data_IF_529474152327
#
_entry.id   IF_529474152327
#
_cell.length_a   1.000
_cell.length_b   1.000
_cell.length_c   1.000
_cell.angle_alpha   90.00
_cell.angle_beta   90.00
_cell.angle_gamma   90.00
#
_symmetry.space_group_name_H-M   'P 1'
#
loop_
_entity.id
_entity.type
_entity.pdbx_description
1 polymer ?
#
# COMPACT_ATOMS: atom_id res chain seq x y z
N UNK A 1 -3.84 9.56 -7.05
CA UNK A 1 -4.45 9.08 -5.95
C UNK A 1 -5.64 8.42 -6.00
N UNK A 2 -6.58 9.32 -6.29
CA UNK A 2 -8.04 9.08 -5.82
C UNK A 2 -8.58 7.96 -6.94
N UNK A 3 -8.47 7.86 -8.21
CA UNK A 3 -8.82 6.72 -9.18
C UNK A 3 -8.01 5.14 -8.89
N UNK A 4 -7.23 4.73 -8.02
CA UNK A 4 -6.53 4.08 -7.71
C UNK A 4 -7.65 3.79 -6.28
N UNK A 5 -8.16 4.39 -5.52
CA UNK A 5 -9.13 3.81 -4.60
C UNK A 5 -10.62 3.74 -5.01
N UNK A 6 -10.97 3.94 -6.23
CA UNK A 6 -12.28 3.81 -6.89
C UNK A 6 -13.21 2.58 -6.74
N UNK A 7 -12.15 1.71 -7.15
CA UNK A 7 -12.24 0.38 -6.80
C UNK A 7 -12.43 -0.02 -5.84
N UNK A 8 -11.99 -0.08 -4.61
CA UNK A 8 -12.24 -0.11 -3.15
C UNK A 8 -13.19 0.72 -2.98
N UNK A 9 -13.78 1.62 -3.23
CA UNK A 9 -14.77 2.26 -2.57
C UNK A 9 -16.22 2.31 -3.48
N UNK A 10 -16.11 1.60 -4.62
CA UNK A 10 -17.26 0.96 -5.36
C UNK A 10 -17.83 -0.13 -5.14
N UNK A 11 -16.95 -1.25 -4.15
CA UNK A 11 -17.62 -2.63 -3.53
C UNK A 11 -17.43 -2.19 -2.65
N UNK A 12 -16.98 -0.79 -1.85
CA UNK A 12 -17.64 -1.22 -0.35
C UNK A 12 -18.68 -0.47 -0.49
N UNK A 13 -19.43 0.26 -1.46
CA UNK A 13 -20.68 0.86 -1.73
C UNK A 13 -21.63 -0.05 -2.06
N UNK A 14 -21.28 -0.92 -2.80
CA UNK A 14 -22.39 -2.25 -2.91
C UNK A 14 -22.67 -3.37 -2.20
N UNK A 15 -21.26 -3.45 -1.36
CA UNK A 15 -21.60 -4.46 0.23
C UNK A 15 -22.33 -3.12 0.62
N UNK A 16 -22.22 -2.67 1.40
CA UNK A 16 -22.78 -1.33 2.49
C UNK A 16 -24.15 -1.46 2.08
N UNK A 17 -24.89 -1.21 0.47
CA UNK A 17 -26.00 -1.09 0.20
C UNK A 17 -26.52 -2.85 -0.02
N UNK A 18 -26.05 -3.76 0.08
CA UNK A 18 -26.61 -4.92 -0.08
C UNK A 18 -26.63 -5.37 1.80
N UNK A 19 -26.10 -5.12 2.53
CA UNK A 19 -25.61 -5.45 4.15
C UNK A 19 -27.23 -4.78 4.20
N UNK A 20 -27.45 -3.15 3.90
CA UNK A 20 -28.61 -2.65 4.34
C UNK A 20 -29.68 -3.49 4.16
N UNK A 21 -29.99 -3.35 2.71
CA UNK A 21 -31.22 -4.31 2.45
C UNK A 21 -31.25 -5.71 3.51
N UNK A 22 -30.47 -6.70 3.71
CA UNK A 22 -30.37 -7.40 4.83
C UNK A 22 -31.25 -6.93 6.02
N UNK A 23 -30.45 -6.15 6.44
CA UNK A 23 -30.88 -5.52 7.88
C UNK A 23 -32.01 -5.14 7.94
N UNK A 24 -32.37 -4.11 7.04
CA UNK A 24 -33.84 -3.95 6.67
C UNK A 24 -34.87 -5.17 7.25
N UNK A 25 -34.32 -6.28 5.47
CA UNK A 25 -35.56 -7.42 5.80
C UNK A 25 -35.20 -7.90 7.19
N UNK A 26 -34.54 -8.20 7.75
CA UNK A 26 -34.48 -9.02 9.19
C UNK A 26 -35.09 -8.36 10.18
N UNK A 27 -35.26 -6.55 10.16
CA UNK A 27 -35.67 -6.11 11.15
C UNK A 27 -37.00 -6.27 10.71
N UNK A 28 -38.00 -6.30 9.71
CA UNK A 28 -38.90 -6.38 9.36
C UNK A 28 -39.35 -8.15 9.45
N UNK A 29 -38.63 -8.76 8.94
CA UNK A 29 -39.01 -10.53 9.76
C UNK A 29 -39.03 -10.83 10.92
N UNK A 30 -38.38 -10.12 11.88
CA UNK A 30 -38.47 -10.12 13.27
C UNK A 30 -39.52 -9.62 13.82
N UNK A 31 -40.64 -9.04 13.45
CA UNK A 31 -42.13 -9.17 13.81
C UNK A 31 -42.08 -7.37 14.36
N UNK A 32 -41.06 -6.48 14.40
CA UNK A 32 -40.70 -5.10 14.90
C UNK A 32 -42.41 -4.64 14.08
N UNK A 33 -43.40 -4.72 14.70
CA UNK A 33 -44.45 -3.94 13.86
C UNK A 33 -44.41 -2.26 14.28
N UNK A 34 -43.60 -1.58 13.13
CA UNK A 34 -43.96 -0.26 12.96
C UNK A 34 -45.40 0.18 12.83
N UNK A 35 -46.28 -0.17 13.35
CA UNK A 35 -47.91 -0.16 13.38
C UNK A 35 -47.79 1.52 13.57
N UNK A 36 -48.35 2.10 12.75
CA UNK A 36 -48.14 3.69 12.30
C UNK A 36 -49.33 4.49 13.72
N UNK A 37 -49.52 3.74 14.38
CA UNK A 37 -50.09 3.79 15.69
C UNK A 37 -49.36 4.30 16.80
N UNK A 38 -48.31 3.06 17.04
CA UNK A 38 -46.91 3.11 18.15
C UNK A 38 -46.22 4.33 17.61
N UNK A 39 -45.69 4.36 16.23
CA UNK A 39 -44.68 5.67 15.91
C UNK A 39 -45.82 6.77 15.63
N UNK A 40 -47.27 7.27 15.62
CA UNK A 40 -47.83 8.47 15.54
C UNK A 40 -48.04 8.87 17.25
N UNK A 41 -47.91 7.75 18.41
CA UNK A 41 -48.03 7.76 19.28
C UNK A 41 -46.92 8.69 19.84
N UNK A 42 -45.51 8.35 19.55
CA UNK A 42 -44.66 8.47 20.17
C UNK A 42 -43.85 10.07 19.30
N UNK A 43 -44.40 10.35 18.21
CA UNK A 43 -43.75 11.55 18.18
C UNK A 43 -44.88 12.25 17.51
N UNK A 44 -45.96 12.40 18.41
CA UNK A 44 -47.27 13.40 18.58
C UNK A 44 -47.03 14.19 20.09
N UNK A 45 -45.82 13.72 20.58
CA UNK A 45 -45.18 14.00 21.55
C UNK A 45 -44.38 15.39 21.19
N UNK A 46 -44.07 15.56 20.22
CA UNK A 46 -43.08 16.52 19.14
C UNK A 46 -43.75 17.79 19.10
N UNK A 47 -43.49 18.84 19.74
CA UNK A 47 -44.53 20.31 19.43
C UNK A 47 -43.97 20.84 17.87
N UNK A 48 -45.10 20.88 17.31
CA UNK A 48 -45.30 21.44 15.55
C UNK A 48 -45.18 20.23 14.70
N UNK A 49 -45.26 19.20 14.89
CA UNK A 49 -45.77 18.36 13.88
C UNK A 49 -47.43 18.43 13.64
N UNK A 50 -47.30 17.69 12.53
CA UNK A 50 -48.71 17.95 12.36
C UNK A 50 -49.13 16.25 11.87
N UNK A 51 -50.10 15.42 13.19
CA UNK A 51 -50.02 14.38 13.05
C UNK A 51 -50.71 13.92 12.32
N UNK A 52 -51.31 14.38 11.22
CA UNK A 52 -52.44 13.75 9.88
C UNK A 52 -51.70 13.57 8.77
N UNK A 53 -50.99 14.98 8.69
CA UNK A 53 -49.75 14.49 7.78
C UNK A 53 -48.68 13.39 7.70
N UNK A 54 -48.46 13.23 9.06
CA UNK A 54 -47.64 12.15 9.77
C UNK A 54 -47.80 10.80 9.30
N UNK A 55 -49.33 10.44 9.48
CA UNK A 55 -50.25 9.33 9.34
C UNK A 55 -49.99 9.14 7.98
N UNK A 56 -50.34 10.01 7.30
CA UNK A 56 -50.74 9.95 5.68
C UNK A 56 -48.90 9.31 4.94
N UNK A 57 -47.82 10.07 5.56
CA UNK A 57 -46.86 8.87 5.32
C UNK A 57 -46.40 8.08 5.53
N UNK A 58 -46.78 7.70 6.63
CA UNK A 58 -46.32 6.59 7.59
C UNK A 58 -47.37 5.66 6.32
N UNK A 59 -48.59 5.58 6.46
CA UNK A 59 -49.07 4.81 5.40
C UNK A 59 -49.06 4.41 3.89
N UNK A 60 -48.26 5.61 3.38
CA UNK A 60 -47.50 5.36 1.84
C UNK A 60 -46.68 4.97 2.24
N UNK A 61 -45.81 5.29 3.47
CA UNK A 61 -44.50 4.32 3.50
C UNK A 61 -45.05 2.56 3.75
N UNK A 62 -45.92 1.96 4.52
CA UNK A 62 -46.17 0.61 5.16
C UNK A 62 -46.95 0.66 3.51
N UNK A 63 -47.73 1.30 2.72
CA UNK A 63 -48.11 0.59 1.42
C UNK A 63 -46.92 0.54 0.38
N UNK A 64 -45.74 0.91 0.27
CA UNK A 64 -44.09 1.22 -0.32
C UNK A 64 -42.69 0.70 0.63
N UNK A 65 -43.04 -0.73 1.08
CA UNK A 65 -42.16 -1.22 1.92
C UNK A 65 -40.83 -0.84 1.24
N UNK A 66 -40.83 -1.48 -0.01
CA UNK A 66 -39.51 -0.90 -1.14
C UNK A 66 -38.75 0.44 -0.76
N UNK A 67 -39.44 1.01 -0.49
CA UNK A 67 -38.97 2.79 -0.34
C UNK A 67 -37.83 2.41 0.94
N UNK A 68 -38.53 2.31 2.09
CA UNK A 68 -38.07 1.70 3.26
C UNK A 68 -36.97 1.13 3.30
N UNK A 69 -36.44 -0.18 2.35
CA UNK A 69 -35.58 -0.94 2.36
C UNK A 69 -34.27 -0.13 1.37
N UNK A 70 -34.71 0.15 0.16
CA UNK A 70 -33.95 1.16 -0.52
C UNK A 70 -33.54 2.74 0.28
N UNK A 71 -34.03 3.13 1.25
CA UNK A 71 -33.61 4.24 2.06
C UNK A 71 -32.58 3.99 3.09
N UNK A 72 -32.75 2.73 4.25
CA UNK A 72 -32.31 2.44 4.91
C UNK A 72 -30.96 1.44 4.42
N UNK A 73 -31.01 1.23 3.16
CA UNK A 73 -29.71 0.95 2.14
C UNK A 73 -28.67 1.88 2.18
N UNK A 74 -29.52 2.73 1.33
CA UNK A 74 -29.00 4.15 1.45
C UNK A 74 -28.56 5.06 2.12
N UNK A 75 -28.74 4.62 3.61
CA UNK A 75 -28.35 5.46 4.37
C UNK A 75 -26.93 4.58 5.23
N UNK A 76 -26.91 3.26 5.16
CA UNK A 76 -25.78 2.35 5.70
C UNK A 76 -24.21 2.74 4.47
N UNK A 77 -24.97 2.60 3.00
CA UNK A 77 -23.87 2.90 2.15
C UNK A 77 -23.62 4.79 2.41
N UNK A 78 -24.66 5.46 2.80
CA UNK A 78 -24.04 7.18 3.10
C UNK A 78 -22.96 7.70 4.39
N UNK A 79 -23.07 5.93 5.13
CA UNK A 79 -22.02 6.17 6.41
C UNK A 79 -19.91 5.77 5.88
N UNK A 80 -20.69 5.03 4.62
CA UNK A 80 -19.34 4.14 3.87
C UNK A 80 -18.84 5.59 2.93
N UNK A 81 -19.84 6.08 2.39
CA UNK A 81 -19.34 6.82 1.09
C UNK A 81 -18.57 8.22 2.17
N UNK A 82 -19.33 8.53 2.89
CA UNK A 82 -18.81 9.65 3.86
C UNK A 82 -17.43 10.10 4.28
N UNK A 83 -17.05 8.39 4.47
CA UNK A 83 -15.60 8.07 5.30
C UNK A 83 -14.85 8.41 4.05
N UNK A 84 -14.94 7.65 2.69
CA UNK A 84 -14.65 7.51 1.19
C UNK A 84 -13.82 9.23 0.88
N UNK A 85 -15.19 9.81 0.96
CA UNK A 85 -15.45 11.52 0.66
C UNK A 85 -14.49 12.20 1.64
N UNK A 86 -14.21 12.02 2.94
CA UNK A 86 -13.62 12.97 3.69
C UNK A 86 -11.97 12.01 3.45
N UNK A 87 -11.46 10.82 3.34
CA UNK A 87 -10.43 11.09 2.97
C UNK A 87 -9.83 11.25 1.57
N UNK A 88 -10.65 11.00 0.81
CA UNK A 88 -10.48 12.11 -0.44
C UNK A 88 -9.83 13.81 -0.20
N UNK A 89 -11.07 14.39 0.12
CA UNK A 89 -10.95 15.70 0.58
C UNK A 89 -9.80 15.80 1.23
N UNK A 90 -9.48 15.27 2.36
CA UNK A 90 -8.05 15.34 2.95
C UNK A 90 -6.47 15.39 2.50
N UNK A 91 -7.12 14.23 1.25
CA UNK A 91 -5.82 13.82 0.24
C UNK A 91 -5.58 15.04 -1.05
N UNK A 92 -6.81 15.73 -1.10
CA UNK A 92 -7.04 16.97 -1.97
C UNK A 92 -6.42 18.12 -1.67
N UNK A 93 -7.31 18.23 -0.90
CA UNK A 93 -7.08 20.13 0.04
C UNK A 93 -5.73 19.68 0.65
N UNK A 94 -5.02 18.55 1.52
CA UNK A 94 -4.33 18.72 2.40
C UNK A 94 -4.60 18.74 3.64
N UNK A 95 -5.94 18.48 4.49
CA UNK A 95 -6.93 19.16 5.02
C UNK A 95 -6.31 18.29 6.15
N UNK A 96 -6.32 18.78 7.37
CA UNK A 96 -5.99 17.97 8.78
C UNK A 96 -6.97 16.87 8.91
N UNK A 97 -6.57 15.50 9.05
CA UNK A 97 -7.32 14.70 9.21
C UNK A 97 -8.27 14.18 10.25
N UNK A 98 -7.87 15.45 11.43
CA UNK A 98 -9.00 15.25 12.71
C UNK A 98 -9.95 16.43 12.47
N UNK A 99 -9.79 17.39 11.42
CA UNK A 99 -10.82 18.17 10.98
C UNK A 99 -12.22 17.30 10.51
N UNK A 100 -11.54 16.80 9.49
CA UNK A 100 -12.87 15.67 9.39
C UNK A 100 -13.53 14.98 9.86
N UNK A 101 -12.96 14.29 11.16
CA UNK A 101 -12.99 12.91 11.74
C UNK A 101 -13.93 14.12 12.71
N UNK A 102 -13.57 15.21 13.42
CA UNK A 102 -14.72 15.97 13.91
C UNK A 102 -15.84 16.29 13.63
N UNK A 103 -15.46 17.05 12.25
CA UNK A 103 -17.26 17.47 11.68
C UNK A 103 -18.05 15.53 11.42
N UNK A 104 -17.70 14.78 11.29
CA UNK A 104 -17.92 13.08 10.73
C UNK A 104 -19.23 12.86 12.46
N UNK A 105 -17.76 13.17 13.60
CA UNK A 105 -18.05 13.01 15.22
C UNK A 105 -19.37 14.06 15.49
N UNK A 106 -19.24 15.06 15.20
CA UNK A 106 -20.32 16.16 16.02
C UNK A 106 -21.20 16.40 15.43
N UNK A 107 -21.11 16.06 13.92
CA UNK A 107 -22.47 16.59 13.48
C UNK A 107 -22.92 15.02 12.25
N UNK A 108 -22.96 13.78 12.94
CA UNK A 108 -22.74 12.27 11.98
C UNK A 108 -24.31 12.29 11.24
N UNK A 109 -25.49 13.08 11.86
CA UNK A 109 -26.99 12.52 11.07
C UNK A 109 -26.97 13.57 9.90
N UNK A 110 -25.96 15.02 10.04
CA UNK A 110 -25.93 15.57 8.35
C UNK A 110 -24.91 14.89 7.75
N UNK A 111 -23.69 14.57 8.32
CA UNK A 111 -22.69 14.00 7.08
C UNK A 111 -23.42 12.10 6.59
N UNK A 112 -24.64 11.61 7.38
CA UNK A 112 -25.01 10.54 7.07
C UNK A 112 -25.72 10.61 5.45
N UNK A 113 -26.88 11.15 5.94
CA UNK A 113 -27.60 12.23 4.70
C UNK A 113 -27.05 12.36 3.70
N UNK A 114 -25.82 13.66 3.74
CA UNK A 114 -24.87 14.15 2.89
C UNK A 114 -24.14 12.86 2.07
N UNK A 115 -23.83 11.92 2.95
CA UNK A 115 -23.29 10.73 2.22
C UNK A 115 -24.22 9.44 1.26
N UNK A 116 -25.49 10.10 1.88
CA UNK A 116 -26.74 8.99 0.83
C UNK A 116 -27.05 9.68 -0.29
N UNK A 117 -27.39 11.00 -0.23
CA UNK A 117 -27.88 11.62 -1.51
C UNK A 117 -26.10 11.20 -2.30
N UNK A 118 -25.19 11.51 -1.68
CA UNK A 118 -24.01 11.25 -2.76
C UNK A 118 -23.78 9.94 -3.63
N UNK A 119 -24.53 8.98 -2.48
CA UNK A 119 -24.31 7.70 -3.35
C UNK A 119 -23.88 7.49 -5.02
N UNK A 120 -24.79 7.95 -5.30
CA UNK A 120 -25.07 7.89 -7.07
C UNK A 120 -24.29 8.42 -7.62
N UNK A 121 -24.02 9.84 -7.48
CA UNK A 121 -22.89 10.39 -7.81
C UNK A 121 -21.18 9.81 -7.44
N UNK A 122 -20.98 9.20 -6.33
CA UNK A 122 -20.11 8.70 -6.24
C UNK A 122 -19.86 7.16 -6.99
N UNK A 123 -20.83 7.26 -6.86
CA UNK A 123 -20.63 5.68 -8.28
C UNK A 123 -20.54 5.53 -9.47
N UNK A 124 -20.92 6.87 -10.06
CA UNK A 124 -20.54 7.01 -11.26
C UNK A 124 -19.25 7.51 -11.48
N UNK A 125 -18.81 8.48 -10.33
CA UNK A 125 -17.68 8.86 -10.57
C UNK A 125 -16.30 7.58 -9.98
N UNK A 126 -16.81 6.99 -9.53
CA UNK A 126 -15.79 5.78 -9.43
C UNK A 126 -15.62 4.69 -10.24
N UNK A 127 -17.00 4.64 -11.05
CA UNK A 127 -17.26 3.87 -12.33
C UNK A 127 -16.07 4.36 -13.40
N UNK A 128 -16.19 5.54 -13.52
CA UNK A 128 -15.47 7.00 -14.40
C UNK A 128 -14.21 7.25 -13.95
N UNK A 129 -13.45 6.67 -12.85
CA UNK A 129 -12.85 6.31 -12.24
C UNK A 129 -11.56 5.56 -12.78
N UNK A 130 -12.63 4.31 -12.39
CA UNK A 130 -12.22 2.76 -13.06
C UNK A 130 -11.45 2.83 -14.51
N UNK A 131 -12.36 3.29 -15.35
CA UNK A 131 -12.24 2.85 -16.69
C UNK A 131 -10.93 3.97 -17.22
N UNK A 132 -11.36 5.07 -16.15
CA UNK A 132 -10.14 6.15 -17.37
C UNK A 132 -8.73 5.66 -16.39
N UNK A 133 -8.71 5.24 -14.81
CA UNK A 133 -7.67 4.73 -15.15
C UNK A 133 -6.93 3.25 -15.62
N UNK A 134 -7.77 2.14 -16.38
CA UNK A 134 -7.39 1.53 -16.87
C UNK A 134 -6.83 1.87 -18.09
N UNK A 135 -7.48 2.86 -18.67
CA UNK A 135 -6.90 3.34 -20.30
C UNK A 135 -5.76 4.01 -19.83
N UNK A 136 -5.11 4.68 -18.71
CA UNK A 136 -4.28 5.23 -18.52
C UNK A 136 -2.94 4.05 -18.71
N UNK A 137 -3.37 2.73 -17.36
CA UNK A 137 -2.59 1.88 -17.14
C UNK A 137 -2.48 0.46 -18.60
N UNK A 138 -3.23 1.22 -19.39
CA UNK A 138 -3.05 0.33 -20.91
C UNK A 138 -2.38 1.04 -21.82
N UNK A 139 -2.31 2.46 -21.63
CA UNK A 139 -1.52 3.44 -22.81
C UNK A 139 -0.13 3.39 -22.31
N UNK A 140 0.05 3.44 -20.68
CA UNK A 140 1.77 3.17 -19.83
C UNK A 140 2.10 1.79 -20.84
N UNK A 141 1.27 0.80 -20.37
CA UNK A 141 1.49 -0.93 -20.47
C UNK A 141 2.17 -0.54 -21.84
N UNK A 142 1.38 -0.25 -23.00
CA UNK A 142 1.46 -0.14 -24.35
C UNK A 142 3.15 0.80 -24.80
N UNK A 143 2.82 1.57 -24.13
CA UNK A 143 5.07 2.59 -24.12
C UNK A 143 5.61 1.32 -24.21
N UNK A 144 5.31 0.17 -23.24
CA UNK A 144 6.69 0.04 -22.62
C UNK A 144 6.76 -1.35 -23.03
N UNK A 145 6.00 -1.99 -24.01
CA UNK A 145 5.51 -3.13 -24.86
C UNK A 145 5.24 -4.30 -23.81
N UNK A 146 4.73 -3.98 -22.66
CA UNK A 146 3.92 -5.28 -22.04
C UNK A 146 2.12 -5.26 -21.81
N UNK A 147 1.88 -6.22 -21.70
CA UNK A 147 -0.03 -5.87 -21.59
C UNK A 147 -0.68 -6.91 -20.50
N UNK A 148 0.82 -7.41 -19.81
CA UNK A 148 -0.11 -8.70 -18.16
C UNK A 148 0.81 -8.21 -17.11
N UNK A 149 0.55 -9.06 -16.05
CA UNK A 149 1.11 -9.58 -15.40
C UNK A 149 2.11 -10.66 -15.41
N UNK A 150 1.74 -11.49 -16.43
CA UNK A 150 1.96 -12.68 -16.91
C UNK A 150 3.27 -12.42 -17.92
N UNK A 151 2.93 -11.39 -18.65
CA UNK A 151 4.22 -11.25 -19.54
C UNK A 151 5.58 -10.44 -18.92
N UNK A 152 5.37 -9.96 -17.39
CA UNK A 152 6.78 -9.85 -16.59
C UNK A 152 6.92 -10.76 -16.49
N UNK A 153 6.45 -11.55 -15.61
CA UNK A 153 7.17 -12.57 -15.32
C UNK A 153 8.02 -13.95 -16.36
N UNK A 154 7.29 -13.89 -17.75
CA UNK A 154 7.90 -13.99 -18.60
C UNK A 154 9.11 -13.69 -19.25
N UNK A 155 9.37 -11.91 -19.00
CA UNK A 155 10.59 -11.15 -19.28
C UNK A 155 11.46 -11.67 -17.79
N UNK A 156 10.88 -11.54 -16.87
CA UNK A 156 11.51 -12.63 -15.89
C UNK A 156 12.27 -12.93 -16.09
N UNK A 157 11.41 -14.45 -16.16
CA UNK A 157 12.21 -15.91 -16.61
C UNK A 157 13.22 -15.79 -17.49
N UNK A 158 13.48 -14.40 -18.76
CA UNK A 158 14.55 -14.32 -19.39
C UNK A 158 15.32 -14.13 -19.19
N UNK A 159 14.93 -13.01 -18.15
CA UNK A 159 16.30 -12.12 -17.65
C UNK A 159 17.06 -13.11 -16.77
N UNK A 160 16.61 -13.78 -15.62
CA UNK A 160 16.73 -14.60 -14.28
C UNK A 160 16.30 -15.72 -14.40
N UNK A 161 17.18 -16.58 -13.57
CA UNK A 161 16.54 -18.00 -13.21
C UNK A 161 15.33 -17.73 -12.04
N UNK A 162 14.39 -18.37 -12.24
CA UNK A 162 13.14 -18.95 -11.28
C UNK A 162 13.34 -20.06 -10.49
N UNK A 163 13.65 -19.79 -9.08
CA UNK A 163 13.76 -20.86 -8.53
C UNK A 163 12.93 -21.57 -7.75
N UNK A 164 12.90 -22.84 -8.38
CA UNK A 164 11.85 -23.63 -7.68
C UNK A 164 11.28 -23.78 -6.29
N UNK A 165 13.06 -24.14 -5.35
CA UNK A 165 13.27 -24.46 -4.04
C UNK A 165 11.71 -23.18 -3.17
N UNK A 166 11.65 -22.11 -3.55
CA UNK A 166 11.18 -21.56 -2.85
C UNK A 166 9.21 -20.90 -3.37
N UNK A 167 8.88 -22.38 -4.10
CA UNK A 167 7.80 -22.70 -4.30
C UNK A 167 6.80 -22.29 -2.78
N UNK A 168 7.54 -23.48 -2.10
CA UNK A 168 6.42 -23.99 -0.90
C UNK A 168 6.45 -23.41 -0.10
N UNK A 169 7.69 -22.51 0.20
CA UNK A 169 7.69 -21.06 0.69
C UNK A 169 6.32 -19.79 0.53
N UNK A 170 6.25 -19.86 -0.55
CA UNK A 170 5.26 -18.59 -0.82
C UNK A 170 4.36 -19.57 -0.98
N UNK A 171 3.80 -20.68 -1.29
CA UNK A 171 2.34 -21.66 -1.17
C UNK A 171 1.89 -21.59 0.46
N UNK A 172 2.75 -21.47 1.15
CA UNK A 172 3.08 -21.80 2.75
C UNK A 172 2.21 -20.00 3.12
N UNK A 173 3.02 -19.15 2.78
CA UNK A 173 2.84 -17.85 3.20
C UNK A 173 1.39 -17.11 2.50
N UNK A 174 0.86 -17.88 1.05
CA UNK A 174 -0.53 -17.30 1.18
C UNK A 174 -1.37 -18.07 1.58
N UNK A 175 -1.46 -19.42 1.82
CA UNK A 175 -1.93 -20.39 2.85
C UNK A 175 -2.15 -19.40 3.73
N UNK A 176 -1.64 -19.23 4.50
CA UNK A 176 -1.61 -18.57 6.17
C UNK A 176 -2.57 -17.21 5.69
N UNK A 177 -2.01 -15.95 5.31
CA UNK A 177 -3.02 -15.03 4.20
C UNK A 177 -4.17 -15.61 3.70
N UNK A 178 -4.37 -16.04 3.48
CA UNK A 178 -5.77 -16.81 3.23
C UNK A 178 -7.01 -17.72 4.13
N UNK A 179 -6.02 -18.10 4.96
CA UNK A 179 -6.39 -18.78 6.49
C UNK A 179 -6.94 -17.50 7.34
N UNK A 180 -6.44 -16.27 7.18
CA UNK A 180 -6.45 -15.85 8.56
C UNK A 180 -7.82 -14.23 7.56
N UNK A 181 -7.77 -14.14 6.11
CA UNK A 181 -8.39 -13.81 5.80
C UNK A 181 -10.04 -14.43 5.89
N UNK A 182 -10.04 -15.52 5.53
CA UNK A 182 -11.36 -16.81 5.80
C UNK A 182 -11.72 -16.41 7.37
N UNK A 183 -11.01 -16.51 8.45
CA UNK A 183 -11.55 -16.34 9.77
C UNK A 183 -11.86 -15.46 10.16
N UNK A 184 -11.64 -13.77 9.83
CA UNK A 184 -11.98 -12.64 9.71
C UNK A 184 -13.26 -12.70 8.83
N UNK A 185 -13.23 -13.07 7.43
CA UNK A 185 -14.84 -12.72 6.86
C UNK A 185 -15.83 -13.98 7.65
N UNK A 186 -15.47 -14.74 8.32
CA UNK A 186 -16.38 -15.84 9.23
C UNK A 186 -17.06 -15.10 10.47
N UNK A 187 -16.03 -13.88 11.17
CA UNK A 187 -16.22 -13.08 12.06
C UNK A 187 -17.41 -12.24 11.89
N UNK A 188 -17.16 -12.09 10.46
CA UNK A 188 -18.35 -10.79 10.01
C UNK A 188 -19.62 -11.20 9.96
N UNK A 189 -19.40 -12.77 9.56
CA UNK A 189 -20.94 -13.40 9.25
C UNK A 189 -21.45 -13.42 10.99
N UNK A 190 -20.33 -14.21 12.08
CA UNK A 190 -20.79 -14.42 13.36
C UNK A 190 -21.73 -13.04 13.77
N UNK A 191 -20.73 -12.10 13.69
CA UNK A 191 -21.22 -10.51 13.98
C UNK A 191 -22.94 -10.04 13.44
N UNK A 192 -22.92 -10.72 12.55
CA UNK A 192 -24.93 -10.32 11.82
C UNK A 192 -25.58 -11.08 12.31
N UNK A 193 -24.60 -12.73 12.73
CA UNK A 193 -25.85 -13.75 13.59
C UNK A 193 -25.67 -13.02 14.98
N UNK A 194 -25.18 -13.04 15.38
CA UNK A 194 -24.88 -11.96 17.09
C UNK A 194 -26.32 -11.26 16.69
N UNK A 195 -26.54 -10.23 16.18
CA UNK A 195 -26.83 -8.96 15.81
C UNK A 195 -28.37 -9.26 15.78
N UNK A 196 -28.60 -10.04 14.83
CA UNK A 196 -30.16 -10.88 15.00
C UNK A 196 -30.63 -11.75 15.98
N UNK A 197 -29.20 -12.25 17.04
CA UNK A 197 -30.15 -12.67 18.08
C UNK A 197 -30.13 -12.07 19.19
N UNK A 198 -29.86 -10.85 19.72
CA UNK A 198 -29.31 -9.97 20.91
C UNK A 198 -29.68 -8.19 20.24
N UNK A 199 -31.01 -8.43 21.12
CA UNK A 199 -31.57 -6.70 20.89
C UNK A 199 -31.16 -6.07 22.19
N UNK A 200 -29.79 -5.86 21.99
CA UNK A 200 -29.00 -4.95 22.84
C UNK A 200 -27.66 -4.30 22.10
N UNK A 201 -28.71 -2.87 21.67
CA UNK A 201 -27.80 -1.80 20.94
C UNK A 201 -26.47 -1.42 21.24
N UNK A 202 -26.00 -1.75 22.79
CA UNK A 202 -25.20 -1.26 23.34
C UNK A 202 -24.03 -2.64 23.33
N UNK A 203 -24.24 -3.74 23.48
CA UNK A 203 -23.15 -4.88 23.15
C UNK A 203 -22.93 -4.91 22.02
N UNK A 204 -23.91 -4.74 20.67
CA UNK A 204 -23.60 -4.41 19.17
C UNK A 204 -22.88 -3.19 19.03
N UNK A 205 -22.85 -2.16 19.64
CA UNK A 205 -21.62 -1.10 19.31
C UNK A 205 -20.04 -1.82 20.21
N UNK A 206 -20.18 -2.45 21.47
CA UNK A 206 -18.73 -2.99 22.12
C UNK A 206 -18.83 -3.67 21.01
N UNK A 207 -19.44 -4.99 20.50
CA UNK A 207 -18.83 -5.81 19.72
C UNK A 207 -18.38 -5.30 17.90
N UNK A 208 -18.94 -4.47 18.07
CA UNK A 208 -18.30 -3.88 16.70
C UNK A 208 -17.07 -2.95 16.89
N UNK A 209 -16.58 -2.47 17.84
CA UNK A 209 -15.48 -1.88 17.92
C UNK A 209 -14.42 -3.02 18.58
N UNK A 210 -15.08 -4.24 18.67
CA UNK A 210 -13.79 -4.99 19.21
C UNK A 210 -13.62 -5.63 17.65
N UNK A 211 -14.55 -5.79 16.73
CA UNK A 211 -14.20 -6.40 15.43
C UNK A 211 -13.63 -5.17 14.31
N UNK A 212 -13.75 -3.71 14.78
CA UNK A 212 -12.66 -3.01 14.25
C UNK A 212 -11.18 -3.01 14.56
N UNK A 213 -11.39 -3.73 16.13
CA UNK A 213 -9.98 -3.71 16.18
C UNK A 213 -9.48 -4.73 15.65
N UNK A 214 -9.99 -5.79 15.66
CA UNK A 214 -9.62 -6.81 15.29
C UNK A 214 -9.01 -7.23 14.06
N UNK A 215 -9.96 -6.06 12.89
CA UNK A 215 -8.61 -5.93 11.54
C UNK A 215 -7.69 -5.19 11.36
N UNK A 216 -7.35 -4.34 12.29
CA UNK A 216 -5.64 -4.28 12.68
C UNK A 216 -5.20 -5.14 12.97
N UNK A 217 -5.31 -5.84 13.67
CA UNK A 217 -4.35 -7.23 13.91
C UNK A 217 -4.34 -8.06 12.98
N UNK A 218 -5.67 -8.49 12.01
CA UNK A 218 -5.44 -9.14 11.10
C UNK A 218 -4.21 -8.09 9.69
N UNK A 219 -4.73 -6.94 9.93
CA UNK A 219 -3.69 -6.34 8.71
C UNK A 219 -2.64 -6.49 8.64
N UNK A 220 -2.02 -6.38 10.20
CA UNK A 220 -0.47 -6.78 10.91
C UNK A 220 -0.06 -8.12 10.76
N UNK A 221 -0.77 -8.99 10.86
CA UNK A 221 -0.62 -10.61 11.02
C UNK A 221 -0.85 -10.50 9.20
N UNK A 222 -1.40 -10.10 8.37
CA UNK A 222 -1.09 -10.37 7.17
C UNK A 222 0.30 -10.09 6.43
N UNK A 223 0.57 -9.03 7.19
CA UNK A 223 2.65 -8.17 6.84
C UNK A 223 3.25 -9.43 7.78
N UNK A 224 3.09 -9.72 8.60
CA UNK A 224 4.40 -10.54 9.78
C UNK A 224 4.03 -11.72 8.29
N UNK A 225 3.05 -12.37 8.28
CA UNK A 225 2.62 -14.14 7.25
C UNK A 225 3.87 -14.04 5.98
N UNK A 226 4.12 -12.71 5.23
CA UNK A 226 5.30 -12.18 4.40
C UNK A 226 6.43 -11.86 4.86
N UNK A 227 6.93 -12.31 6.06
CA UNK A 227 7.99 -11.88 6.57
C UNK A 227 9.11 -12.78 6.44
N UNK A 228 8.71 -13.62 5.97
CA UNK A 228 9.95 -15.15 5.65
C UNK A 228 10.56 -14.93 4.20
N UNK A 229 9.50 -14.20 3.01
CA UNK A 229 9.62 -13.84 1.63
C UNK A 229 10.96 -12.39 1.86
N UNK A 230 10.48 -11.62 3.02
CA UNK A 230 10.68 -10.41 3.00
C UNK A 230 12.34 -10.24 3.77
N UNK A 231 12.08 -11.25 4.55
CA UNK A 231 13.64 -11.87 4.80
C UNK A 231 15.23 -12.14 3.91
N UNK A 232 14.45 -12.71 3.16
CA UNK A 232 15.00 -13.13 1.63
C UNK A 232 16.30 -12.19 1.55
N UNK A 233 15.33 -10.94 1.28
CA UNK A 233 15.96 -9.78 0.39
C UNK A 233 16.61 -9.17 1.75
N UNK A 234 16.03 -8.78 2.86
CA UNK A 234 16.79 -7.91 3.73
C UNK A 234 17.57 -8.86 4.44
N UNK A 235 17.19 -9.85 5.29
CA UNK A 235 18.39 -10.42 5.73
C UNK A 235 19.40 -11.35 5.15
N UNK A 236 19.03 -12.15 4.03
CA UNK A 236 19.88 -12.89 3.86
C UNK A 236 20.15 -12.15 2.40
N UNK A 237 20.48 -10.88 1.71
CA UNK A 237 20.90 -10.83 0.95
C UNK A 237 20.61 -11.34 -0.61
N UNK A 238 19.68 -11.71 -0.66
CA UNK A 238 19.25 -13.00 -1.92
C UNK A 238 18.21 -12.27 -2.82
N UNK A 239 18.25 -11.43 -3.63
CA UNK A 239 17.20 -10.50 -4.43
C UNK A 239 16.54 -11.75 -5.55
N UNK A 240 17.45 -12.90 -5.96
CA UNK A 240 16.90 -13.74 -6.62
C UNK A 240 15.71 -14.75 -5.92
N UNK A 241 16.10 -15.47 -4.89
CA UNK A 241 15.14 -15.88 -3.71
C UNK A 241 14.03 -15.35 -3.67
N UNK A 242 14.00 -13.53 -3.07
CA UNK A 242 12.87 -12.97 -2.79
C UNK A 242 12.06 -13.10 -4.30
N UNK A 243 12.94 -12.30 -5.30
CA UNK A 243 11.52 -12.17 -6.28
C UNK A 243 10.92 -13.45 -7.25
N UNK A 244 11.94 -14.76 -7.11
CA UNK A 244 11.39 -16.01 -7.08
C UNK A 244 9.82 -16.40 -6.40
N UNK A 245 10.37 -15.94 -4.83
CA UNK A 245 9.42 -16.66 -3.66
C UNK A 245 8.25 -15.16 -4.02
N UNK A 246 8.38 -13.89 -4.18
CA UNK A 246 6.87 -13.05 -4.91
C UNK A 246 6.81 -13.44 -5.99
N UNK A 247 7.09 -13.83 -6.81
CA UNK A 247 6.22 -14.74 -8.33
C UNK A 247 5.48 -15.46 -7.76
N UNK A 248 6.26 -16.66 -7.33
CA UNK A 248 4.99 -17.86 -6.78
C UNK A 248 3.68 -17.45 -5.60
N UNK A 249 4.51 -16.55 -5.11
CA UNK A 249 3.14 -16.07 -3.91
C UNK A 249 2.25 -15.42 -4.84
N UNK A 250 2.67 -14.58 -6.25
CA UNK A 250 1.85 -14.04 -6.72
C UNK A 250 0.55 -14.51 -7.91
N UNK A 251 1.45 -16.04 -8.40
CA UNK A 251 1.13 -16.79 -8.86
C UNK A 251 -0.33 -17.88 -8.62
N UNK A 252 -1.25 -17.90 -9.50
CA UNK A 252 -2.12 -18.49 -8.77
C UNK A 252 -2.47 -20.27 -9.10
N UNK A 253 -3.17 -20.84 -8.97
CA UNK A 253 -3.21 -22.79 -9.03
C UNK A 253 -3.49 -23.07 -10.72
N UNK A 254 -3.60 -21.77 -11.39
CA UNK A 254 -4.34 -21.53 -12.79
C UNK A 254 -3.02 -21.82 -13.69
N UNK A 255 -2.08 -20.82 -13.10
CA UNK A 255 -0.36 -20.31 -13.77
C UNK A 255 -0.82 -18.92 -13.83
N UNK A 256 -2.17 -18.15 -14.08
CA UNK A 256 -2.16 -16.36 -13.78
C UNK A 256 -1.26 -15.88 -13.00
N UNK A 257 -0.66 -14.87 -12.55
CA UNK A 257 0.21 -14.10 -11.98
C UNK A 257 -0.82 -12.33 -11.97
N UNK A 258 -1.17 -12.54 -10.64
CA UNK A 258 -1.41 -11.04 -10.20
C UNK A 258 -0.47 -10.56 -9.46
N UNK A 259 0.43 -9.27 -9.73
CA UNK A 259 1.39 -9.01 -8.68
C UNK A 259 0.26 -7.95 -8.07
N UNK A 260 1.19 -8.58 -6.20
CA UNK A 260 0.51 -7.51 -5.33
C UNK A 260 1.68 -6.83 -4.28
N UNK A 261 2.77 -7.45 -4.59
CA UNK A 261 4.12 -7.28 -4.04
C UNK A 261 5.32 -6.30 -4.95
N UNK A 262 4.60 -5.16 -5.61
CA UNK A 262 5.05 -4.74 -6.67
C UNK A 262 6.82 -3.82 -5.78
N UNK A 263 6.32 -3.16 -5.08
CA UNK A 263 7.88 -2.17 -4.08
C UNK A 263 8.55 -3.71 -3.80
N UNK A 264 8.40 -4.31 -3.42
CA UNK A 264 9.33 -5.35 -2.99
C UNK A 264 9.95 -6.06 -4.32
N UNK A 265 8.99 -6.59 -5.34
CA UNK A 265 9.91 -6.95 -6.35
C UNK A 265 10.30 -6.13 -7.14
N UNK A 266 10.15 -5.00 -7.14
CA UNK A 266 10.81 -3.88 -7.88
C UNK A 266 12.27 -3.89 -7.40
N UNK A 267 12.27 -3.61 -5.74
CA UNK A 267 14.06 -3.39 -5.16
C UNK A 267 14.54 -4.88 -5.31
N UNK A 268 14.19 -5.92 -5.35
CA UNK A 268 14.51 -7.13 -5.92
C UNK A 268 15.71 -6.72 -7.17
N UNK A 269 14.32 -6.41 -8.35
CA UNK A 269 15.05 -6.15 -9.59
C UNK A 269 16.09 -4.87 -9.50
N UNK A 270 15.84 -3.80 -9.06
CA UNK A 270 17.01 -3.04 -8.23
C UNK A 270 18.35 -3.62 -7.92
N UNK A 271 18.35 -4.66 -7.00
CA UNK A 271 19.76 -5.35 -6.64
C UNK A 271 20.01 -6.24 -7.52
N UNK A 272 19.07 -7.13 -8.32
CA UNK A 272 19.32 -7.54 -10.10
C UNK A 272 20.27 -7.14 -10.85
N UNK A 273 20.34 -5.73 -10.72
CA UNK A 273 20.81 -4.81 -11.81
C UNK A 273 19.79 -4.97 -13.55
N UNK A 274 18.53 -5.14 -12.90
CA UNK A 274 18.07 -5.04 -14.16
C UNK A 274 16.85 -3.65 -13.83
N UNK A 275 17.15 -2.57 -14.07
CA UNK A 275 16.51 -1.45 -14.37
C UNK A 275 15.25 -0.94 -14.91
N UNK A 276 15.20 -1.79 -16.37
CA UNK A 276 14.08 -1.78 -17.14
C UNK A 276 13.20 -2.62 -16.52
N UNK A 277 13.38 -4.06 -15.95
CA UNK A 277 11.86 -4.76 -15.94
C UNK A 277 11.81 -4.07 -14.22
N UNK A 278 12.66 -3.46 -13.21
CA UNK A 278 11.89 -3.01 -12.24
C UNK A 278 10.57 -1.75 -12.63
N UNK A 279 11.23 -0.88 -13.70
CA UNK A 279 10.43 -0.02 -13.98
C UNK A 279 8.80 -0.47 -14.58
N UNK A 280 8.81 -1.24 -15.20
CA UNK A 280 7.47 -2.23 -15.98
C UNK A 280 6.79 -2.86 -14.67
N UNK A 281 7.94 -3.41 -13.58
CA UNK A 281 6.60 -3.73 -12.84
C UNK A 281 6.35 -2.50 -11.55
N UNK A 282 6.60 -1.70 -11.61
CA UNK A 282 6.26 -0.21 -11.09
C UNK A 282 5.12 0.39 -11.82
N UNK A 283 5.07 0.43 -12.81
CA UNK A 283 4.13 0.82 -13.90
C UNK A 283 2.38 0.42 -13.46
N UNK A 284 2.87 -0.31 -12.71
CA UNK A 284 1.10 -1.05 -12.47
C UNK A 284 0.50 -0.95 -11.12
N UNK A 285 2.08 -0.50 -10.32
CA UNK A 285 1.65 -0.08 -8.68
C UNK A 285 1.30 0.89 -8.42
N UNK A 286 -0.38 0.25 -7.53
CA UNK A 286 -1.68 0.87 -7.37
C UNK A 286 -1.27 2.20 -6.23
N UNK A 287 -0.87 2.93 -6.92
CA UNK A 287 -0.68 4.67 -5.84
C UNK A 287 -1.98 5.15 -4.86
N UNK A 288 -2.43 4.44 -4.08
CA UNK A 288 -3.13 5.12 -3.48
C UNK A 288 -3.41 5.80 -2.84
N UNK A 289 -2.43 6.21 -1.94
CA UNK A 289 -2.38 6.87 -0.72
C UNK A 289 -1.20 7.66 -0.99
N UNK A 290 -0.90 8.63 -0.05
CA UNK A 290 0.74 9.48 0.00
C UNK A 290 1.63 8.57 -0.05
N UNK A 291 1.92 7.85 1.20
CA UNK A 291 2.81 6.67 1.40
C UNK A 291 3.14 5.94 -0.19
N UNK A 292 2.33 5.43 -0.08
CA UNK A 292 2.41 4.61 -1.47
C UNK A 292 2.97 5.04 -2.68
N UNK A 293 2.47 6.26 -2.77
CA UNK A 293 2.83 7.89 -3.90
C UNK A 293 4.49 7.95 -3.67
N UNK A 294 4.39 8.40 -2.50
CA UNK A 294 5.94 8.52 -2.07
C UNK A 294 7.38 7.75 -2.47
N UNK A 295 6.68 6.30 -1.68
CA UNK A 295 7.68 5.00 -2.08
C UNK A 295 7.65 5.00 -3.51
N UNK A 296 6.69 5.14 -4.17
CA UNK A 296 6.67 4.40 -5.95
C UNK A 296 7.71 5.62 -6.80
N UNK A 297 7.85 7.48 -6.00
CA UNK A 297 8.35 8.13 -6.74
C UNK A 297 10.05 8.09 -6.00
N UNK A 298 10.44 7.50 -4.68
CA UNK A 298 11.52 7.18 -4.33
C UNK A 298 12.48 5.99 -5.27
N UNK A 299 11.52 5.00 -5.46
CA UNK A 299 12.12 3.95 -6.25
C UNK A 299 12.38 4.47 -7.35
N UNK A 300 11.46 5.45 -8.23
CA UNK A 300 11.53 5.36 -9.61
C UNK A 300 12.65 6.02 -9.70
N UNK A 301 12.95 6.98 -8.92
CA UNK A 301 14.22 7.97 -8.61
C UNK A 301 15.97 6.93 -8.55
N UNK A 302 15.40 5.84 -8.14
CA UNK A 302 16.72 4.73 -7.93
C UNK A 302 16.67 4.68 -9.72
N UNK A 303 15.63 3.81 -9.94
CA UNK A 303 15.38 3.19 -11.38
C UNK A 303 15.99 4.40 -12.64
N UNK A 304 15.75 5.30 -12.82
CA UNK A 304 16.59 6.54 -13.13
C UNK A 304 17.79 7.04 -13.42
N UNK A 305 18.25 7.04 -11.89
CA UNK A 305 19.49 7.00 -12.07
C UNK A 305 20.09 5.92 -12.26
N UNK A 306 19.78 4.63 -12.27
CA UNK A 306 20.47 3.82 -13.06
C UNK A 306 20.46 3.70 -14.72
N UNK A 307 19.41 4.01 -15.26
CA UNK A 307 18.72 4.62 -16.50
C UNK A 307 19.79 5.35 -16.80
N UNK A 308 20.50 6.16 -16.21
CA UNK A 308 21.19 7.44 -16.37
C UNK A 308 19.81 8.62 -17.21
N UNK A 309 18.50 8.30 -16.68
CA UNK A 309 17.43 9.72 -16.93
C UNK A 309 17.32 10.60 -16.45
N UNK A 310 18.42 11.75 -16.30
CA UNK A 310 18.58 13.12 -15.89
C UNK A 310 16.95 13.89 -15.76
N UNK A 311 16.32 14.24 -16.77
CA UNK A 311 14.98 14.09 -16.63
C UNK A 311 13.53 13.76 -15.72
N UNK A 312 13.89 12.65 -16.46
CA UNK A 312 13.03 11.86 -15.54
C UNK A 312 13.16 11.75 -14.17
N UNK A 313 14.48 11.61 -13.34
CA UNK A 313 14.84 11.60 -11.79
C UNK A 313 14.64 13.09 -11.47
N UNK A 314 14.56 14.09 -11.82
CA UNK A 314 14.32 15.51 -11.60
C UNK A 314 12.73 15.84 -11.39
N UNK A 315 12.03 14.88 -12.44
CA UNK A 315 10.36 15.00 -12.23
C UNK A 315 10.29 14.14 -10.99
N UNK A 316 11.00 13.29 -10.76
CA UNK A 316 10.64 12.49 -9.14
C UNK A 316 11.12 13.23 -7.68
N UNK A 317 11.72 14.20 -8.26
CA UNK A 317 11.79 15.27 -6.78
C UNK A 317 10.77 16.02 -7.24
N UNK A 318 10.21 16.68 -8.01
CA UNK A 318 9.21 17.50 -7.86
C UNK A 318 7.59 16.81 -7.86
N UNK A 319 7.35 15.90 -8.09
CA UNK A 319 6.85 14.86 -7.87
C UNK A 319 6.21 14.52 -6.15
N UNK A 320 7.58 14.11 -5.23
CA UNK A 320 7.68 13.76 -4.51
C UNK A 320 7.66 14.91 -3.29
N UNK A 321 8.03 16.26 -3.57
CA UNK A 321 8.13 17.60 -2.95
C UNK A 321 6.46 17.66 -3.07
N UNK A 322 5.31 17.38 -3.81
CA UNK A 322 4.24 17.59 -3.51
C UNK A 322 3.16 16.59 -2.98
N UNK A 323 4.10 16.14 -2.51
CA UNK A 323 3.15 14.94 -1.42
C UNK A 323 3.71 15.13 -0.11
N UNK A 324 2.16 15.00 0.97
CA UNK A 324 2.59 15.19 2.67
C UNK A 324 1.63 14.06 3.14
N UNK A 325 3.08 13.57 4.14
CA UNK A 325 2.04 12.42 4.83
C UNK A 325 1.95 13.14 6.10
N UNK A 326 0.12 13.16 6.25
CA UNK A 326 -0.27 13.27 7.62
C UNK A 326 -0.41 12.42 8.85
N UNK A 327 0.84 11.66 9.44
CA UNK A 327 1.17 10.83 10.39
C UNK A 327 1.76 11.75 11.70
N UNK A 328 1.73 12.74 11.63
CA UNK A 328 2.53 13.57 12.66
C UNK A 328 3.92 13.63 12.36
N UNK A 329 4.67 13.05 13.46
CA UNK A 329 6.41 13.91 13.71
C UNK A 329 6.74 12.26 13.16
N UNK A 330 6.16 11.34 12.73
CA UNK A 330 6.65 9.41 12.05
C UNK A 330 6.59 9.59 10.31
N UNK A 331 5.39 10.50 10.22
CA UNK A 331 5.05 11.04 8.48
C UNK A 331 6.43 12.22 7.89
N UNK A 332 6.70 12.82 8.87
CA UNK A 332 7.33 14.03 8.47
C UNK A 332 9.21 13.25 8.26
N UNK A 333 8.94 12.54 9.55
CA UNK A 333 10.38 11.74 9.22
C UNK A 333 10.96 10.48 8.11
N UNK A 334 9.78 9.56 7.77
CA UNK A 334 9.63 9.04 6.57
C UNK A 334 9.90 9.89 5.57
N UNK A 335 8.82 11.23 5.35
CA UNK A 335 8.99 11.93 4.36
C UNK A 335 9.82 12.45 4.08
N UNK A 336 10.93 13.25 4.92
CA UNK A 336 12.53 13.49 4.77
C UNK A 336 13.36 12.72 4.86
N UNK A 337 13.37 11.39 4.70
CA UNK A 337 14.08 10.13 4.45
C UNK A 337 13.76 9.61 3.00
N UNK A 338 12.91 9.61 2.54
CA UNK A 338 12.57 9.05 1.45
C UNK A 338 13.24 10.57 0.20
N UNK A 339 12.62 12.11 0.90
CA UNK A 339 13.14 12.87 0.22
C UNK A 339 14.47 12.86 -0.16
N UNK A 340 15.16 12.49 0.69
CA UNK A 340 16.89 12.82 0.97
C UNK A 340 17.36 11.55 -0.10
N UNK A 341 16.45 10.48 0.01
CA UNK A 341 16.73 9.38 -1.10
C UNK A 341 16.93 10.01 -2.46
N UNK A 342 15.79 10.15 -2.76
CA UNK A 342 15.41 11.21 -4.17
C UNK A 342 16.81 12.44 -4.23
N UNK A 343 16.85 12.78 -3.30
CA UNK A 343 17.99 14.03 -3.76
C UNK A 343 19.47 13.37 -3.93
N UNK A 344 19.73 12.19 -2.85
CA UNK A 344 20.95 11.63 -3.11
C UNK A 344 20.97 10.69 -4.01
N UNK A 345 20.38 10.05 -5.23
CA UNK A 345 20.65 9.81 -6.41
C UNK A 345 20.97 11.34 -7.56
N UNK A 346 20.38 11.86 -7.37
CA UNK A 346 20.36 13.38 -8.11
C UNK A 346 21.71 14.33 -7.81
N UNK A 347 22.34 14.04 -6.54
CA UNK A 347 23.89 13.83 -6.69
C UNK A 347 24.83 13.14 -6.87
N UNK A 348 24.18 12.10 -6.99
CA UNK A 348 25.32 10.97 -7.35
C UNK A 348 25.38 11.59 -8.98
N UNK A 349 24.19 12.09 -9.84
CA UNK A 349 24.41 11.99 -11.35
C UNK A 349 25.18 12.98 -11.38
N UNK A 350 25.08 14.65 -10.49
CA UNK A 350 25.46 16.08 -10.51
C UNK A 350 27.12 15.54 -9.84
N UNK A 351 27.15 14.27 -9.49
CA UNK A 351 28.61 13.87 -9.20
C UNK A 351 29.55 14.74 -7.80
N UNK A 352 28.18 14.97 -7.24
CA UNK A 352 28.47 15.78 -5.78
C UNK A 352 28.70 14.29 -4.57
N UNK A 353 29.95 14.16 -5.04
CA UNK A 353 30.80 12.93 -4.00
C UNK A 353 30.38 13.23 -2.46
N UNK A 354 30.73 14.59 -2.55
CA UNK A 354 30.95 14.82 -0.57
C UNK A 354 29.18 14.48 0.09
N UNK A 355 28.28 15.17 -0.41
CA UNK A 355 27.31 14.94 0.22
C UNK A 355 26.59 13.09 0.45
N UNK A 356 27.19 12.95 -1.05
CA UNK A 356 26.37 11.88 -1.06
C UNK A 356 27.22 10.80 -0.12
N UNK A 357 28.56 10.67 0.38
CA UNK A 357 29.53 9.73 0.99
C UNK A 357 28.83 10.35 2.74
N UNK A 358 28.78 11.81 3.05
CA UNK A 358 27.48 11.75 4.06
C UNK A 358 26.55 11.23 4.18
N UNK A 359 25.77 11.30 3.11
CA UNK A 359 24.41 10.71 3.25
C UNK A 359 24.47 8.82 3.59
N UNK A 360 25.47 8.21 2.23
CA UNK A 360 25.63 6.67 3.07
C UNK A 360 26.33 6.68 4.56
N UNK A 361 27.20 7.21 4.84
CA UNK A 361 27.39 6.96 6.36
C UNK A 361 26.42 7.27 7.09
N UNK A 362 26.00 8.08 7.15
CA UNK A 362 24.77 8.16 7.96
C UNK A 362 23.58 7.18 7.67
N UNK A 363 23.51 6.54 6.77
CA UNK A 363 22.66 5.70 6.44
C UNK A 363 23.15 4.20 6.96
N UNK A 364 24.53 3.63 6.92
CA UNK A 364 25.22 2.81 7.47
C UNK A 364 25.07 2.54 8.96
N UNK A 365 25.36 4.05 9.64
CA UNK A 365 24.72 4.32 11.40
C UNK A 365 23.27 3.89 11.51
N UNK A 366 22.35 4.05 10.64
CA UNK A 366 21.02 3.91 10.88
C UNK A 366 20.41 2.59 10.17
N UNK A 367 21.16 2.23 9.68
CA UNK A 367 21.03 0.29 8.67
C UNK A 367 20.31 -0.86 9.83
N UNK A 368 19.41 -0.97 9.76
CA UNK A 368 18.60 -2.15 10.54
C UNK A 368 18.73 -3.81 10.09
N UNK A 369 19.18 -3.23 8.85
CA UNK A 369 19.18 -4.48 7.78
C UNK A 369 20.36 -4.96 7.18
N UNK A 370 20.97 -5.96 7.12
CA UNK A 370 22.62 -6.33 5.98
C UNK A 370 22.31 -5.72 4.76
N UNK A 371 20.90 -5.40 4.28
CA UNK A 371 21.10 -5.29 2.75
C UNK A 371 21.21 -3.60 2.81
N UNK A 372 20.94 -3.18 3.78
CA UNK A 372 21.16 -1.72 3.58
C UNK A 372 22.52 -1.20 3.93
N UNK A 373 22.93 -2.16 4.48
CA UNK A 373 24.25 -2.19 5.20
C UNK A 373 25.16 -1.94 3.59
N UNK A 374 25.12 -2.89 2.97
CA UNK A 374 25.54 -3.58 1.67
C UNK A 374 25.19 -2.05 0.73
N UNK A 375 24.41 -1.58 0.38
CA UNK A 375 23.60 -0.65 -0.21
C UNK A 375 25.11 0.37 -0.19
N UNK A 376 24.96 1.17 1.12
CA UNK A 376 25.52 1.96 2.52
C UNK A 376 27.46 1.62 1.81
N UNK A 377 27.58 0.75 2.23
CA UNK A 377 29.07 0.22 1.65
C UNK A 377 29.45 0.37 0.97
N UNK A 378 28.44 -0.78 -0.32
CA UNK A 378 29.23 -0.12 -1.68
C UNK A 378 29.11 1.25 -2.56
N UNK A 379 28.32 2.13 -1.92
CA UNK A 379 28.64 3.70 -2.56
C UNK A 379 29.47 4.21 -1.76
N UNK A 380 29.89 3.82 -0.63
CA UNK A 380 31.00 4.56 0.05
C UNK A 380 31.93 4.27 -0.53
N UNK A 381 31.96 2.88 -0.76
CA UNK A 381 33.64 2.05 -1.31
C UNK A 381 33.41 2.86 -2.73
N UNK A 382 32.74 2.97 -3.95
CA UNK A 382 32.57 3.62 -4.65
C UNK A 382 33.18 5.19 -4.86
N UNK A 383 32.61 5.50 -3.76
CA UNK A 383 33.25 7.38 -3.83
C UNK A 383 34.29 7.48 -3.79
N UNK A 384 34.89 6.61 -2.67
CA UNK A 384 36.51 6.68 -1.94
C UNK A 384 37.08 6.19 -2.90
N UNK A 385 36.98 5.21 -4.32
CA UNK A 385 37.57 4.67 -5.18
C UNK A 385 37.97 5.62 -5.66
N UNK A 386 37.02 6.60 -6.62
CA UNK A 386 36.85 7.74 -7.11
C UNK A 386 37.88 8.77 -6.64
N UNK A 387 37.47 8.60 -5.30
CA UNK A 387 38.59 9.85 -4.39
C UNK A 387 40.18 9.13 -4.56
N UNK A 388 40.20 8.73 -5.27
CA UNK A 388 41.59 7.54 -4.88
C UNK A 388 42.42 7.09 -3.43
N UNK A 389 40.94 7.26 -2.22
CA UNK A 389 41.24 6.54 -1.18
C UNK A 389 41.15 5.08 -1.34
N UNK A 390 42.27 4.33 -1.62
CA UNK A 390 41.85 2.91 -2.51
C UNK A 390 41.64 2.16 -0.82
N UNK A 391 42.80 2.35 0.61
CA UNK A 391 42.48 1.46 1.79
C UNK A 391 41.18 1.47 2.02
N UNK A 392 40.13 2.52 1.98
CA UNK A 392 39.15 3.01 2.57
C UNK A 392 38.08 2.46 1.21
N UNK A 393 38.17 2.61 0.12
CA UNK A 393 37.38 1.33 -0.78
C UNK A 393 37.41 0.28 -0.58
N UNK A 394 38.59 -0.53 -0.48
CA UNK A 394 39.09 -1.69 0.17
C UNK A 394 38.28 -2.08 1.20
N UNK A 395 38.54 -1.33 2.47
CA UNK A 395 38.08 -2.12 3.67
C UNK A 395 36.14 -1.92 3.41
N UNK A 396 35.81 -1.08 2.41
CA UNK A 396 34.04 -1.27 2.04
C UNK A 396 33.73 -2.32 0.95
N UNK A 397 34.47 -2.22 0.11
CA UNK A 397 33.78 -3.40 -1.11
C UNK A 397 34.29 -4.93 -0.31
N UNK A 398 35.26 -5.08 0.41
CA UNK A 398 35.21 -6.09 1.70
C UNK A 398 33.82 -6.58 2.18
N UNK A 399 33.60 -5.81 2.84
CA UNK A 399 32.20 -5.57 3.70
C UNK A 399 31.03 -5.95 2.73
N UNK A 400 30.73 -5.78 1.32
CA UNK A 400 29.75 -5.96 0.24
C UNK A 400 29.94 -7.17 -0.04
N UNK A 401 31.44 -7.72 0.31
CA UNK A 401 31.52 -9.34 -0.35
C UNK A 401 31.17 -10.29 0.52
N UNK A 402 31.23 -9.94 2.41
CA UNK A 402 30.78 -9.96 3.61
C UNK A 402 29.62 -10.81 3.48
N UNK A 403 28.66 -9.90 3.12
CA UNK A 403 27.37 -9.49 3.53
C UNK A 403 26.38 -9.50 2.20
N UNK A 404 26.60 -8.92 0.95
CA UNK A 404 26.48 -8.92 -0.12
C UNK A 404 25.25 -9.99 -0.75
N UNK A 405 25.70 -11.95 -0.72
CA UNK A 405 25.61 -12.52 -0.74
C UNK A 405 25.48 -12.84 -2.72
N UNK A 406 24.06 -12.71 -2.69
CA UNK A 406 23.78 -12.90 -4.24
C UNK A 406 23.33 -11.19 -4.88
N UNK A 407 23.56 -10.13 -4.10
CA UNK A 407 23.46 -8.91 -4.83
C UNK A 407 24.46 -8.89 -5.84
N UNK A 408 24.09 -7.32 -6.90
CA UNK A 408 24.57 -7.06 -8.15
C UNK A 408 26.19 -6.40 -7.54
N UNK A 409 25.80 -6.00 -6.91
CA UNK A 409 26.64 -5.16 -5.89
C UNK A 409 28.01 -5.95 -5.49
N UNK A 410 28.11 -7.26 -5.87
CA UNK A 410 28.80 -8.67 -5.02
C UNK A 410 29.98 -8.73 -6.27
N UNK A 411 29.31 -8.37 -7.51
CA UNK A 411 30.08 -8.90 -8.38
C UNK A 411 30.86 -7.62 -8.73
N UNK A 412 30.27 -6.08 -8.50
CA UNK A 412 30.58 -4.76 -8.64
C UNK A 412 31.99 -5.18 -7.94
N UNK A 413 32.31 -5.14 -6.49
CA UNK A 413 32.63 -4.76 -5.65
C UNK A 413 34.35 -5.93 -5.90
N UNK A 414 34.07 -6.98 -6.71
CA UNK A 414 34.98 -7.97 -6.80
C UNK A 414 36.13 -7.05 -7.86
N UNK A 415 35.39 -6.69 -8.94
CA UNK A 415 35.73 -6.37 -9.98
C UNK A 415 36.38 -4.98 -9.68
N UNK A 416 36.15 -4.09 -8.31
CA UNK A 416 37.09 -3.32 -8.01
C UNK A 416 37.89 -3.45 -7.40
N UNK A 417 37.79 -4.35 -6.27
CA UNK A 417 38.95 -4.66 -5.51
C UNK A 417 40.35 -5.48 -6.41
N UNK A 418 40.03 -6.01 -7.83
CA UNK A 418 40.85 -6.51 -8.87
C UNK A 418 41.87 -5.87 -9.12
N UNK A 419 40.91 -4.40 -9.57
CA UNK A 419 42.01 -3.12 -10.17
C UNK A 419 42.19 -2.26 -8.96
N UNK A 420 42.22 -2.05 -7.85
CA UNK A 420 42.86 -1.85 -6.49
C UNK A 420 43.87 -2.65 -6.21
N UNK A 421 44.20 -3.76 -6.33
CA UNK A 421 45.21 -5.19 -6.61
C UNK A 421 46.16 -4.54 -8.22
N UNK A 422 46.00 -3.65 -8.89
CA UNK A 422 46.84 -3.43 -10.16
C UNK A 422 47.28 -2.41 -9.74
N UNK A 423 46.47 -1.04 -9.11
CA UNK A 423 46.96 0.02 -9.06
C UNK A 423 47.59 0.09 -7.60
N UNK A 424 47.68 -0.61 -6.68
CA UNK A 424 48.54 -0.26 -5.84
C UNK A 424 48.91 -1.80 -5.19
N UNK A 425 49.61 -2.69 -5.37
CA UNK A 425 49.73 -4.09 -4.73
C UNK A 425 50.56 -4.28 -3.45
N UNK A 426 50.62 -3.43 -2.64
CA UNK A 426 51.60 -2.87 -1.40
C UNK A 426 50.77 -3.44 -0.59
N UNK A 427 49.16 -3.07 -1.03
CA UNK A 427 48.07 -2.65 0.30
C UNK A 427 47.52 -4.24 0.55
N UNK A 428 48.09 -4.99 -0.34
CA UNK A 428 47.47 -6.47 0.04
C UNK A 428 48.28 -7.55 1.32
N UNK A 429 49.46 -6.57 1.66
CA UNK A 429 50.49 -7.25 2.98
C UNK A 429 50.51 -6.42 4.29
N UNK A 430 49.80 -5.41 4.49
CA UNK A 430 49.46 -5.40 5.86
C UNK A 430 48.38 -5.34 6.47
N UNK A 431 48.51 -6.98 7.38
CA UNK A 431 47.18 -7.14 8.71
C UNK A 431 47.45 -6.12 8.92
N UNK A 432 46.41 -5.45 9.47
CA UNK A 432 46.21 -4.34 10.58
C UNK A 432 46.34 -5.41 11.84
N UNK A 433 46.86 -5.47 12.71
CA UNK A 433 47.12 -5.97 14.00
C UNK A 433 46.12 -4.97 14.49
N UNK A 434 44.94 -5.21 15.08
CA UNK A 434 44.34 -4.56 16.42
C UNK A 434 44.92 -4.85 17.29
N UNK A 435 45.69 -4.17 18.00
CA UNK A 435 45.84 -3.89 19.13
C UNK A 435 44.62 -3.08 20.72
#
# INVERSE_FOLDING_TARGET
>A
MWKYRCKSHLIALVVAFLVGLCLCAVVFASGIDMSSDMLSSSLSSVPGVDTESLKQVLTYLQNNMWILYVGDALLISGIINIIYIGQYVIARFNINPWIVTCLIFFLPEYMIYIGAILVVPAFVVCIYGMLSLRKSISKERREFNFTSDDELVRIYKIHHELDESYKDLAKTCRKNVRKLTGIYALGIVALFAILIAVNNMMLLAVLLMFYLFAFNLVLRYRAVSLLPITKLLYEDCNPEACASAIIYYCTNSKGHTRLSQHTLLAQCLIYLNDAELAQDVLISYPRKDAASSLQYWSLMSYIYYMLKDEEALSRCKEEAQNIRLHYGRAGVMIQSEEMAAIENKIHLMDGDLNTCKKYYLQGLQRANFPFQQVDSCYYIALISFVEEDYKLARLYFEKVLELGNRMYFVKKAKNYLDKIEKINPETSSDEVEYS
#
